data_IF_755436606164
#
_entry.id   IF_755436606164
#
_cell.length_a   1.000
_cell.length_b   1.000
_cell.length_c   1.000
_cell.angle_alpha   90.00
_cell.angle_beta   90.00
_cell.angle_gamma   90.00
#
_symmetry.space_group_name_H-M   'P 1'
#
loop_
_entity.id
_entity.type
_entity.pdbx_description
1 polymer ?
#
# COMPACT_ATOMS: atom_id res chain seq x y z
N UNK A 1 5.36 11.95 16.00
CA UNK A 1 6.52 10.83 16.29
C UNK A 1 6.86 10.61 15.06
N UNK A 2 8.33 11.58 14.49
CA UNK A 2 8.60 11.12 13.23
C UNK A 2 10.13 9.59 13.92
N UNK A 3 9.97 8.73 13.46
CA UNK A 3 10.76 7.45 13.15
C UNK A 3 11.72 8.00 12.17
N UNK A 4 13.03 7.73 12.14
CA UNK A 4 14.19 8.22 10.94
C UNK A 4 13.69 7.32 9.83
N UNK A 5 13.37 7.85 9.00
CA UNK A 5 13.23 6.85 7.38
C UNK A 5 11.91 6.47 6.98
N UNK A 6 11.52 7.10 6.29
CA UNK A 6 9.99 6.83 5.72
C UNK A 6 8.73 7.05 5.91
N UNK A 7 7.81 7.59 5.14
CA UNK A 7 6.55 8.19 5.01
C UNK A 7 5.67 6.61 5.57
N UNK A 8 5.09 6.28 6.20
CA UNK A 8 4.06 5.54 6.72
C UNK A 8 2.58 5.76 6.41
N UNK A 9 1.62 5.17 5.61
CA UNK A 9 0.63 5.35 5.17
C UNK A 9 -0.46 3.89 6.24
N UNK A 10 -1.62 4.90 6.64
CA UNK A 10 -2.93 4.58 7.28
C UNK A 10 -4.06 4.36 6.61
N UNK A 11 -4.69 3.19 6.33
CA UNK A 11 -5.77 3.30 5.27
C UNK A 11 -6.91 3.58 6.25
N UNK A 12 -7.45 5.05 5.81
CA UNK A 12 -8.54 5.58 6.10
C UNK A 12 -9.72 6.05 5.24
N UNK A 13 -11.03 5.09 5.59
CA UNK A 13 -12.00 5.37 4.26
C UNK A 13 -12.55 6.66 4.57
N UNK A 14 -12.79 8.00 5.44
CA UNK A 14 -13.28 8.91 5.63
C UNK A 14 -12.23 10.05 5.27
N UNK A 15 -11.18 10.01 5.33
CA UNK A 15 -9.65 10.92 5.14
C UNK A 15 -9.61 11.32 3.81
N UNK A 16 -9.01 12.77 3.29
CA UNK A 16 -9.05 12.95 2.28
C UNK A 16 -7.91 12.10 1.25
N UNK A 17 -8.24 12.19 -0.13
CA UNK A 17 -7.39 11.46 -1.23
C UNK A 17 -5.90 11.73 -1.05
N UNK A 18 -5.08 11.25 -1.40
CA UNK A 18 -3.53 11.18 -1.30
C UNK A 18 -3.36 10.92 -2.95
N UNK A 19 -2.47 12.19 -3.65
CA UNK A 19 -1.88 11.27 -4.88
C UNK A 19 -0.60 10.67 -4.15
N UNK A 20 -0.48 8.96 -5.19
CA UNK A 20 0.51 7.88 -4.64
C UNK A 20 0.68 7.64 -6.48
N UNK A 21 2.28 6.99 -6.66
CA UNK A 21 2.03 6.07 -7.79
C UNK A 21 1.85 5.01 -7.58
N UNK A 22 0.56 4.22 -8.64
CA UNK A 22 0.50 2.60 -8.75
C UNK A 22 1.20 2.14 -9.49
N UNK A 23 1.98 0.95 -9.05
CA UNK A 23 2.90 0.70 -9.61
C UNK A 23 2.83 -1.17 -9.72
N UNK A 24 2.07 -1.47 -11.44
CA UNK A 24 1.70 -2.34 -11.90
C UNK A 24 2.64 -3.88 -12.28
N UNK A 25 2.37 -4.78 -12.40
CA UNK A 25 2.82 -5.93 -12.72
C UNK A 25 2.19 -7.64 -13.13
N UNK A 26 1.77 -7.84 -14.11
CA UNK A 26 1.65 -9.36 -14.05
C UNK A 26 1.91 -10.24 -13.18
N UNK A 27 3.25 -10.46 -13.30
CA UNK A 27 3.88 -10.81 -12.01
C UNK A 27 3.78 -10.95 -10.59
N UNK A 28 2.87 -9.71 -10.17
CA UNK A 28 2.93 -9.69 -8.57
C UNK A 28 2.23 -11.10 -7.78
N UNK A 29 0.98 -11.39 -8.29
CA UNK A 29 0.56 -12.18 -7.58
C UNK A 29 1.90 -13.75 -7.31
N UNK A 30 2.52 -13.91 -8.11
CA UNK A 30 3.43 -14.88 -7.82
C UNK A 30 5.12 -14.02 -6.44
N UNK A 31 4.88 -12.48 -6.21
CA UNK A 31 6.08 -11.86 -5.97
C UNK A 31 5.32 -11.34 -4.44
N UNK A 32 3.77 -11.34 -4.11
CA UNK A 32 3.55 -10.71 -3.58
C UNK A 32 3.80 -11.35 -1.93
N UNK A 33 4.16 -12.93 -1.77
CA UNK A 33 4.76 -13.36 -0.59
C UNK A 33 6.30 -12.75 -0.23
N UNK A 34 6.84 -12.14 -1.42
CA UNK A 34 8.25 -12.24 -1.51
C UNK A 34 8.36 -10.68 -0.79
N UNK A 35 7.85 -9.76 -1.44
CA UNK A 35 7.35 -8.59 -1.06
C UNK A 35 6.51 -8.17 0.56
N UNK A 36 6.25 -9.21 0.89
CA UNK A 36 5.91 -9.55 2.19
C UNK A 36 6.65 -9.75 3.15
N UNK A 37 8.02 -10.14 3.15
CA UNK A 37 9.13 -10.81 3.48
C UNK A 37 10.10 -9.12 3.71
N UNK A 38 9.83 -8.75 2.76
CA UNK A 38 10.83 -7.53 2.35
C UNK A 38 10.82 -6.62 3.31
N UNK A 39 8.84 -6.42 3.85
CA UNK A 39 8.47 -5.02 4.59
C UNK A 39 8.74 -5.70 5.77
N UNK A 40 8.43 -6.93 5.83
CA UNK A 40 8.89 -7.52 7.34
C UNK A 40 7.37 -6.96 8.27
N UNK A 41 7.54 -7.68 9.81
CA UNK A 41 6.72 -7.75 10.60
C UNK A 41 6.04 -6.34 10.70
N UNK A 42 7.16 -5.22 11.05
CA UNK A 42 6.64 -3.94 10.98
C UNK A 42 4.95 -3.27 9.92
N UNK A 43 4.81 -4.56 8.95
CA UNK A 43 3.35 -3.58 8.34
C UNK A 43 2.54 -5.17 7.82
N UNK A 44 1.30 -4.37 7.09
CA UNK A 44 0.77 -5.78 6.98
C UNK A 44 0.07 -5.29 5.25
N UNK A 45 0.09 -6.04 4.73
CA UNK A 45 -0.89 -6.27 3.29
C UNK A 45 -2.58 -6.18 3.26
N UNK A 46 -2.80 -4.56 2.64
CA UNK A 46 -4.30 -4.48 2.52
C UNK A 46 -4.80 -4.44 1.55
N UNK A 47 -5.96 -4.67 0.92
CA UNK A 47 -6.68 -4.50 -0.16
C UNK A 47 -7.66 -2.61 0.36
N UNK A 48 -7.52 -2.09 -0.65
CA UNK A 48 -7.64 -0.39 -0.61
C UNK A 48 -8.49 -0.30 -2.22
N UNK A 49 -9.59 0.66 -2.32
CA UNK A 49 -10.35 1.31 -3.44
C UNK A 49 -9.26 2.46 -3.30
N UNK A 50 -8.46 2.11 -5.18
CA UNK A 50 -7.73 3.30 -5.44
C UNK A 50 -8.20 4.14 -7.30
N UNK A 51 -8.25 5.03 -6.99
CA UNK A 51 -8.89 5.92 -8.22
C UNK A 51 -7.70 6.36 -9.45
N UNK A 52 -7.60 5.56 -10.38
CA UNK A 52 -6.78 5.94 -11.32
C UNK A 52 -7.40 6.54 -12.86
N UNK A 53 -6.58 7.64 -13.10
CA UNK A 53 -7.91 8.23 -13.46
C UNK A 53 -9.19 8.65 -13.81
N UNK A 54 -10.41 7.63 -14.06
CA UNK A 54 -11.70 7.29 -14.27
C UNK A 54 -11.72 6.11 -13.88
N UNK A 55 -11.06 5.49 -13.34
CA UNK A 55 -11.34 4.14 -12.82
C UNK A 55 -11.05 3.74 -11.21
N UNK A 56 -12.34 2.82 -10.73
CA UNK A 56 -11.91 2.95 -9.41
C UNK A 56 -11.49 1.22 -10.01
N UNK A 57 -10.21 1.15 -8.98
CA UNK A 57 -9.11 -0.32 -9.44
C UNK A 57 -9.06 -0.97 -7.33
N UNK A 58 -9.03 -1.77 -7.42
CA UNK A 58 -8.20 -2.54 -5.80
C UNK A 58 -6.73 -2.86 -6.15
N UNK A 59 -6.35 -1.79 -4.99
CA UNK A 59 -4.88 -1.88 -5.18
C UNK A 59 -4.14 -3.33 -3.59
N UNK A 60 -3.17 -3.31 -3.61
CA UNK A 60 -2.65 -3.31 -2.29
C UNK A 60 -1.41 -2.40 -1.88
N UNK A 61 -1.81 -2.09 -0.86
CA UNK A 61 -0.77 -1.01 0.25
C UNK A 61 0.22 -2.69 1.51
N UNK A 62 0.98 -1.75 1.99
CA UNK A 62 1.92 -1.87 3.39
C UNK A 62 1.25 -1.09 3.75
N UNK A 63 0.49 -1.62 5.43
CA UNK A 63 -0.48 -0.13 6.64
C UNK A 63 0.81 -1.18 6.89
N UNK A 64 1.39 0.56 8.00
CA UNK A 64 2.21 0.31 9.00
C UNK A 64 1.48 -0.34 10.29
N UNK A 65 1.83 -1.34 11.17
CA UNK A 65 1.53 -1.97 12.39
C UNK A 65 1.98 -0.92 13.47
N UNK A 66 0.96 -0.01 13.75
CA UNK A 66 1.42 1.18 15.28
C UNK A 66 1.68 0.41 16.78
#
# INVERSE_FOLDING_TARGET
MQRHGLKYFKWIPNASEIDAKMLVSESLPDKLQSIDRFEGEAYHRVLIPAKVGKHLVVANIYEGKL
#
